data_IF_472652346277
#
_entry.id   IF_472652346277
#
_cell.length_a   1.000
_cell.length_b   1.000
_cell.length_c   1.000
_cell.angle_alpha   90.00
_cell.angle_beta   90.00
_cell.angle_gamma   90.00
#
_symmetry.space_group_name_H-M   'P 1'
#
loop_
_entity.id
_entity.type
_entity.pdbx_description
1 polymer ?
#
# COMPACT_ATOMS: atom_id res chain seq x y z
N UNK A 1 -10.35 -34.34 -90.91
CA UNK A 1 -11.34 -35.16 -90.31
C UNK A 1 -10.94 -34.53 -88.97
N UNK A 2 -10.78 -33.82 -88.56
CA UNK A 2 -11.97 -33.37 -87.16
C UNK A 2 -11.13 -33.79 -85.74
N UNK A 3 -10.73 -33.60 -84.37
CA UNK A 3 -10.56 -32.55 -84.34
C UNK A 3 -9.28 -32.35 -82.61
N UNK A 4 -8.49 -32.22 -82.55
CA UNK A 4 -7.81 -31.85 -81.22
C UNK A 4 -8.41 -30.94 -80.88
N UNK A 5 -9.65 -30.65 -79.46
CA UNK A 5 -9.86 -29.91 -79.02
C UNK A 5 -8.73 -29.30 -77.72
N UNK A 6 -7.98 -28.26 -77.87
CA UNK A 6 -7.33 -27.67 -76.80
C UNK A 6 -7.76 -27.13 -76.07
N UNK A 7 -8.28 -27.55 -74.79
CA UNK A 7 -8.99 -26.75 -73.60
C UNK A 7 -8.04 -25.82 -72.96
N UNK A 8 -8.33 -24.39 -74.12
CA UNK A 8 -7.81 -23.37 -73.38
C UNK A 8 -8.47 -23.23 -72.03
N UNK A 9 -7.63 -23.24 -71.08
CA UNK A 9 -7.86 -22.48 -69.48
C UNK A 9 -8.15 -20.77 -69.61
N UNK A 10 -9.53 -20.48 -69.67
CA UNK A 10 -9.56 -19.26 -69.90
C UNK A 10 -8.92 -18.54 -68.42
N UNK A 11 -7.65 -17.88 -68.25
CA UNK A 11 -7.54 -16.98 -67.15
C UNK A 11 -8.33 -15.94 -67.47
N UNK A 12 -9.76 -15.64 -66.48
CA UNK A 12 -10.40 -14.56 -66.43
C UNK A 12 -9.00 -13.26 -66.33
N UNK A 13 -9.15 -12.34 -67.19
CA UNK A 13 -8.04 -11.05 -67.13
C UNK A 13 -8.75 -9.88 -66.77
N UNK A 14 -9.51 -9.59 -65.96
CA UNK A 14 -10.74 -8.67 -65.66
C UNK A 14 -10.61 -8.52 -63.92
N UNK A 15 -9.37 -9.00 -63.12
CA UNK A 15 -9.36 -9.54 -62.01
C UNK A 15 -7.99 -8.26 -62.03
N UNK A 16 -7.78 -6.49 -61.57
CA UNK A 16 -6.84 -6.37 -61.23
C UNK A 16 -5.41 -6.95 -60.42
N UNK A 17 -6.96 -7.44 -58.80
CA UNK A 17 -6.37 -7.66 -57.51
C UNK A 17 -5.76 -8.94 -57.77
N UNK A 18 -5.61 -10.02 -58.50
CA UNK A 18 -5.84 -11.26 -58.84
C UNK A 18 -3.91 -11.77 -57.71
N UNK A 19 -3.26 -11.18 -58.41
CA UNK A 19 -1.96 -11.07 -57.27
C UNK A 19 -1.45 -10.58 -56.29
N UNK A 20 -2.38 -9.74 -55.70
CA UNK A 20 -2.53 -9.60 -53.94
C UNK A 20 -3.49 -11.01 -53.80
N UNK A 21 -4.37 -11.35 -54.31
CA UNK A 21 -5.09 -12.45 -53.52
C UNK A 21 -4.44 -13.65 -53.62
N UNK A 22 -3.47 -13.79 -54.34
CA UNK A 22 -2.74 -15.32 -54.13
C UNK A 22 -1.65 -14.91 -53.43
N UNK A 23 -1.20 -13.92 -52.66
CA UNK A 23 -0.40 -13.43 -51.54
C UNK A 23 -0.68 -13.46 -50.32
N UNK A 24 -2.07 -13.23 -50.30
CA UNK A 24 -2.70 -13.91 -48.89
C UNK A 24 -3.32 -15.38 -49.07
N UNK A 25 -3.30 -16.21 -50.12
CA UNK A 25 -3.26 -17.46 -49.73
C UNK A 25 -1.90 -18.01 -49.90
N UNK A 26 -0.64 -17.43 -49.70
CA UNK A 26 0.78 -18.25 -49.93
C UNK A 26 1.07 -18.52 -48.12
N UNK A 27 1.60 -19.97 -48.39
CA UNK A 27 2.07 -19.96 -46.87
C UNK A 27 3.01 -19.18 -46.15
N UNK A 28 4.01 -18.06 -46.96
CA UNK A 28 4.16 -17.00 -45.93
C UNK A 28 2.84 -15.95 -45.35
N UNK A 29 1.93 -15.69 -45.82
CA UNK A 29 1.27 -15.06 -44.92
C UNK A 29 0.45 -15.49 -43.78
N UNK A 30 0.73 -17.06 -43.45
CA UNK A 30 0.12 -17.79 -42.50
C UNK A 30 1.67 -17.27 -41.56
N UNK A 31 2.45 -17.64 -41.71
CA UNK A 31 3.78 -17.11 -40.66
C UNK A 31 3.60 -16.07 -40.59
N UNK A 32 3.07 -14.50 -41.29
CA UNK A 32 2.98 -13.55 -40.53
C UNK A 32 1.43 -13.31 -39.89
N UNK A 33 0.57 -13.81 -39.93
CA UNK A 33 -0.47 -14.10 -39.14
C UNK A 33 -0.03 -14.73 -37.67
N UNK A 34 0.45 -16.04 -37.86
CA UNK A 34 0.91 -16.65 -36.62
C UNK A 34 1.90 -16.23 -36.08
N UNK A 35 2.72 -15.11 -36.26
CA UNK A 35 3.80 -14.35 -35.75
C UNK A 35 2.98 -13.27 -35.20
N UNK A 36 1.80 -12.55 -35.50
CA UNK A 36 1.45 -11.17 -35.37
C UNK A 36 0.51 -11.54 -34.09
N UNK A 37 0.00 -13.04 -33.93
CA UNK A 37 -1.11 -13.71 -32.89
C UNK A 37 -0.18 -14.03 -31.45
N UNK A 38 1.24 -14.36 -32.13
CA UNK A 38 2.66 -14.67 -31.14
C UNK A 38 2.62 -13.73 -30.12
N UNK A 39 2.93 -12.46 -30.77
CA UNK A 39 3.35 -11.44 -30.60
C UNK A 39 1.82 -10.37 -29.45
N UNK A 40 0.71 -10.70 -30.06
CA UNK A 40 -0.36 -10.09 -29.05
C UNK A 40 -0.20 -10.85 -28.15
N UNK A 41 -0.44 -12.42 -27.95
CA UNK A 41 -0.13 -13.15 -26.78
C UNK A 41 0.60 -13.01 -25.91
N UNK A 42 2.15 -12.77 -26.10
CA UNK A 42 3.16 -12.20 -25.35
C UNK A 42 2.48 -10.71 -24.89
N UNK A 43 2.14 -9.70 -25.68
CA UNK A 43 1.83 -8.65 -25.48
C UNK A 43 1.00 -8.36 -24.01
N UNK A 44 -0.54 -9.15 -24.63
CA UNK A 44 -1.88 -10.19 -23.35
C UNK A 44 -0.78 -10.40 -22.00
N UNK A 45 0.03 -10.98 -22.26
CA UNK A 45 0.45 -11.86 -21.04
C UNK A 45 1.68 -10.56 -20.34
N UNK A 46 2.37 -10.13 -20.66
CA UNK A 46 3.06 -8.87 -20.14
C UNK A 46 2.32 -7.69 -19.69
N UNK A 47 1.31 -7.11 -20.19
CA UNK A 47 -0.20 -6.33 -19.81
C UNK A 47 -0.75 -7.26 -18.49
N UNK A 48 -1.10 -8.47 -18.62
CA UNK A 48 -1.68 -8.97 -17.13
C UNK A 48 -0.58 -9.15 -15.85
N UNK A 49 0.96 -9.41 -16.10
CA UNK A 49 1.77 -9.49 -15.62
C UNK A 49 2.28 -7.60 -14.79
N UNK A 50 2.27 -7.14 -15.71
CA UNK A 50 2.31 -5.56 -15.13
C UNK A 50 1.44 -5.42 -13.85
N UNK A 51 0.07 -5.58 -14.36
CA UNK A 51 -1.60 -5.68 -13.29
C UNK A 51 -0.80 -6.25 -12.49
N UNK A 52 -0.20 -7.72 -11.82
CA UNK A 52 -0.30 -8.44 -10.96
C UNK A 52 1.04 -7.56 -10.30
N UNK A 53 2.26 -7.38 -10.81
CA UNK A 53 3.23 -6.91 -9.69
C UNK A 53 2.87 -5.39 -9.67
N UNK A 54 2.00 -4.46 -10.39
CA UNK A 54 1.55 -2.89 -9.54
C UNK A 54 0.80 -3.42 -8.01
N UNK A 55 -0.48 -4.59 -8.43
CA UNK A 55 -1.83 -4.91 -8.00
C UNK A 55 -1.16 -5.56 -6.53
N UNK A 56 0.10 -6.12 -6.47
CA UNK A 56 0.82 -6.97 -5.83
C UNK A 56 1.32 -5.58 -4.18
N UNK A 57 2.06 -4.18 -4.83
CA UNK A 57 2.66 -3.12 -4.72
C UNK A 57 1.80 -2.03 -3.84
N UNK A 58 0.41 -2.29 -4.26
CA UNK A 58 -0.56 -1.25 -3.77
C UNK A 58 -1.52 -1.84 -2.60
N UNK A 59 -1.91 -3.18 -2.68
CA UNK A 59 -3.08 -4.14 -2.32
C UNK A 59 -2.44 -5.33 -1.60
N UNK A 60 -2.64 -6.02 -0.13
CA UNK A 60 -2.49 -6.57 0.73
C UNK A 60 -3.52 -7.99 0.60
N UNK A 61 -4.47 -7.60 0.10
CA UNK A 61 -5.78 -8.72 0.04
C UNK A 61 -5.35 -9.08 -0.91
N UNK A 62 -5.35 -10.47 -0.97
CA UNK A 62 -5.16 -12.00 -1.79
C UNK A 62 -5.94 -11.77 -3.01
N UNK A 63 -7.42 -11.09 -2.28
CA UNK A 63 -8.58 -11.92 -3.56
C UNK A 63 -8.78 -10.60 -4.48
N UNK A 64 -8.15 -9.67 -3.74
CA UNK A 64 -8.48 -8.13 -4.86
C UNK A 64 -7.33 -8.26 -5.75
N UNK A 65 -5.60 -8.51 -5.29
CA UNK A 65 -5.04 -9.20 -6.73
C UNK A 65 -5.49 -9.91 -7.71
N UNK A 66 -6.22 -11.24 -6.80
CA UNK A 66 -6.71 -11.91 -8.13
C UNK A 66 -7.72 -11.19 -8.93
N UNK A 67 -8.39 -10.80 -8.71
CA UNK A 67 -9.74 -9.81 -9.27
C UNK A 67 -9.03 -9.06 -10.36
N UNK A 68 -8.14 -8.57 -10.09
CA UNK A 68 -7.59 -7.30 -10.79
C UNK A 68 -6.40 -7.87 -11.60
N UNK A 69 -6.16 -9.30 -11.87
CA UNK A 69 -5.07 -9.78 -12.87
C UNK A 69 -6.09 -10.25 -13.75
N UNK A 70 -7.07 -11.00 -13.01
CA UNK A 70 -8.42 -11.61 -13.76
C UNK A 70 -8.96 -10.72 -15.25
N UNK A 71 -8.85 -9.62 -14.44
CA UNK A 71 -9.85 -8.63 -15.41
C UNK A 71 -8.88 -8.00 -16.27
N UNK A 72 -7.53 -8.27 -16.04
CA UNK A 72 -6.84 -7.80 -16.69
C UNK A 72 -6.42 -8.88 -17.96
N UNK A 73 -6.24 -9.99 -17.77
CA UNK A 73 -6.55 -11.01 -18.50
C UNK A 73 -7.25 -11.34 -18.89
N UNK A 74 -8.89 -11.23 -18.77
CA UNK A 74 -10.08 -11.56 -19.80
C UNK A 74 -10.07 -10.41 -20.43
N UNK A 75 -10.09 -9.00 -20.25
CA UNK A 75 -10.07 -7.69 -21.44
C UNK A 75 -8.96 -7.23 -21.63
N UNK A 76 -7.96 -7.98 -21.48
CA UNK A 76 -6.65 -7.61 -22.19
C UNK A 76 -6.41 -5.93 -22.08
N UNK A 77 -5.93 -5.60 -23.23
CA UNK A 77 -5.41 -4.13 -23.30
C UNK A 77 -6.52 -3.32 -22.49
N UNK A 78 -7.53 -3.20 -22.79
CA UNK A 78 -8.76 -2.90 -21.88
C UNK A 78 -9.56 -2.62 -20.48
N UNK A 79 -8.69 -4.42 -20.14
CA UNK A 79 -8.50 -4.46 -18.81
C UNK A 79 -7.19 -3.55 -17.84
N UNK A 80 -6.34 -3.28 -18.73
CA UNK A 80 -5.37 -2.30 -18.04
C UNK A 80 -5.79 -1.06 -18.16
N UNK A 81 -6.60 -0.72 -19.13
CA UNK A 81 -7.02 1.09 -19.01
C UNK A 81 -7.40 1.21 -17.73
N UNK A 82 -9.20 -0.14 -17.36
CA UNK A 82 -9.64 -0.09 -16.49
C UNK A 82 -9.23 0.03 -14.76
N UNK A 83 -8.03 -0.90 -15.11
CA UNK A 83 -7.41 -0.87 -14.06
C UNK A 83 -6.45 0.31 -13.66
N UNK A 84 -6.43 1.14 -14.11
CA UNK A 84 -5.44 2.26 -14.53
C UNK A 84 -5.85 3.14 -13.74
N UNK A 85 -7.16 3.40 -13.94
CA UNK A 85 -8.32 4.48 -13.84
C UNK A 85 -8.75 4.12 -12.07
N UNK A 86 -9.00 2.67 -11.63
CA UNK A 86 -9.70 2.45 -10.29
C UNK A 86 -8.54 1.72 -9.38
N UNK A 87 -7.01 2.54 -10.25
CA UNK A 87 -5.78 2.26 -9.59
C UNK A 87 -5.36 2.71 -8.14
N UNK A 88 -5.57 1.86 -6.97
CA UNK A 88 -5.48 2.55 -5.48
C UNK A 88 -4.15 3.75 -5.20
N UNK A 89 -4.33 4.81 -4.76
CA UNK A 89 -2.90 5.93 -4.75
C UNK A 89 -2.09 6.00 -4.01
N UNK A 90 -2.19 5.21 -2.96
CA UNK A 90 -1.16 4.67 -1.73
C UNK A 90 -0.51 3.34 -2.02
N UNK A 91 0.89 3.89 -1.52
CA UNK A 91 1.48 2.02 -1.07
C UNK A 91 1.36 1.67 0.28
N UNK A 92 1.10 0.27 0.27
CA UNK A 92 1.33 -0.20 1.67
C UNK A 92 2.57 -0.07 2.39
N UNK A 93 3.71 0.47 1.81
CA UNK A 93 5.11 0.86 1.96
C UNK A 93 5.10 1.97 2.85
N UNK A 94 3.96 3.26 2.11
CA UNK A 94 4.13 4.72 2.84
C UNK A 94 3.24 4.68 4.16
N UNK A 95 1.94 3.42 3.85
CA UNK A 95 1.05 3.01 5.16
C UNK A 95 1.76 2.62 6.37
N UNK A 96 2.59 1.95 5.82
CA UNK A 96 3.60 1.43 7.00
C UNK A 96 4.59 2.41 8.05
N UNK A 97 5.02 3.27 6.50
CA UNK A 97 5.87 3.70 7.27
C UNK A 97 5.71 5.09 8.48
N UNK A 98 4.81 5.45 8.23
CA UNK A 98 3.69 6.66 8.64
C UNK A 98 3.20 5.73 9.87
N UNK A 99 2.74 4.65 9.75
CA UNK A 99 2.48 3.77 11.11
C UNK A 99 3.50 3.80 11.99
N UNK A 100 4.82 3.06 11.52
CA UNK A 100 5.58 3.21 12.29
C UNK A 100 6.38 4.70 12.68
N UNK A 101 6.29 5.76 12.12
CA UNK A 101 6.77 7.17 12.26
C UNK A 101 5.86 7.36 14.10
N UNK A 102 4.42 7.06 13.60
CA UNK A 102 3.46 7.86 14.50
C UNK A 102 3.70 6.60 16.04
N UNK A 103 4.49 5.69 16.11
CA UNK A 103 4.52 4.76 17.14
C UNK A 103 5.85 5.04 17.39
N UNK A 104 6.57 5.71 16.89
CA UNK A 104 8.05 6.47 17.37
C UNK A 104 7.69 7.18 18.10
N UNK A 105 6.69 8.33 17.54
CA UNK A 105 6.36 9.46 18.32
C UNK A 105 5.68 9.11 19.79
N UNK A 106 4.56 8.26 19.41
CA UNK A 106 4.21 8.18 20.48
C UNK A 106 4.77 7.38 21.69
N UNK A 107 5.76 6.75 21.32
CA UNK A 107 7.15 6.04 22.54
C UNK A 107 7.79 7.30 22.89
N UNK A 108 8.01 8.28 22.26
CA UNK A 108 8.72 9.38 22.71
C UNK A 108 7.84 10.00 23.98
N UNK A 109 6.17 9.90 23.43
CA UNK A 109 5.07 10.75 24.88
C UNK A 109 5.06 10.07 26.32
N UNK A 110 5.55 8.42 25.82
CA UNK A 110 4.92 7.77 27.07
C UNK A 110 5.92 6.91 28.05
N UNK A 111 7.21 7.59 27.06
CA UNK A 111 8.68 7.31 28.32
C UNK A 111 9.10 8.37 28.91
N UNK A 112 9.07 9.51 28.90
CA UNK A 112 9.09 10.44 29.67
C UNK A 112 8.85 11.51 30.43
N UNK A 113 8.30 11.00 31.69
CA UNK A 113 7.96 12.40 32.67
C UNK A 113 9.22 12.96 32.78
N UNK A 114 9.03 14.16 32.76
CA UNK A 114 10.21 15.16 32.70
C UNK A 114 10.01 16.01 34.02
N UNK A 115 10.99 16.32 34.95
CA UNK A 115 11.19 17.34 35.39
C UNK A 115 10.67 18.59 35.11
N UNK A 116 9.63 18.99 36.18
CA UNK A 116 9.19 20.38 35.49
C UNK A 116 9.80 22.39 35.50
N UNK A 117 11.56 21.57 36.37
CA UNK A 117 12.39 22.62 36.70
C UNK A 117 13.35 22.91 35.41
N UNK A 118 13.85 21.13 35.97
CA UNK A 118 15.38 21.03 34.98
C UNK A 118 15.27 20.10 33.78
N UNK A 119 13.95 19.44 33.06
CA UNK A 119 13.75 18.78 31.97
C UNK A 119 14.06 17.54 32.40
N UNK A 120 14.93 17.17 33.14
CA UNK A 120 15.39 16.02 33.05
C UNK A 120 14.40 15.07 33.03
N UNK A 121 14.62 13.92 32.75
CA UNK A 121 14.06 12.23 32.85
C UNK A 121 13.87 11.84 34.16
N UNK A 122 12.65 11.68 34.18
CA UNK A 122 12.10 11.21 36.23
C UNK A 122 11.71 9.55 36.04
N UNK A 123 11.68 9.06 36.73
CA UNK A 123 10.47 7.70 36.30
C UNK A 123 9.40 8.39 37.72
N UNK A 124 8.44 7.27 37.28
CA UNK A 124 7.35 7.18 38.17
C UNK A 124 7.57 6.94 39.66
N UNK A 125 8.67 6.41 39.93
CA UNK A 125 8.55 6.18 41.44
C UNK A 125 9.75 7.28 42.12
N UNK A 126 9.94 8.19 41.46
CA UNK A 126 10.95 9.31 42.39
C UNK A 126 10.24 10.32 42.97
N UNK A 127 10.10 10.38 44.20
CA UNK A 127 10.01 11.66 44.66
C UNK A 127 10.37 12.85 44.78
N UNK A 128 11.55 13.13 44.72
CA UNK A 128 12.76 14.01 44.79
C UNK A 128 13.10 13.54 43.24
N UNK A 129 13.49 15.09 41.96
CA UNK A 129 14.60 15.25 40.93
C UNK A 129 16.00 15.16 41.73
N UNK A 130 16.45 13.77 40.99
CA UNK A 130 18.02 13.78 41.28
C UNK A 130 19.07 14.73 41.09
N UNK A 131 18.78 15.49 39.55
CA UNK A 131 19.45 16.63 39.47
C UNK A 131 19.24 17.99 40.47
N UNK A 132 17.88 18.17 40.21
CA UNK A 132 17.82 19.79 41.16
C UNK A 132 17.35 19.80 42.19
N UNK A 133 16.96 18.55 42.87
CA UNK A 133 16.22 18.22 44.34
C UNK A 133 14.88 18.98 44.49
N UNK A 134 14.19 19.42 43.00
CA UNK A 134 12.44 19.48 43.06
C UNK A 134 11.71 18.27 43.90
N UNK A 135 11.02 18.38 44.48
CA UNK A 135 9.96 17.36 44.96
C UNK A 135 9.10 17.55 43.86
N UNK A 136 8.98 16.17 43.02
CA UNK A 136 7.84 15.56 42.25
C UNK A 136 6.60 15.51 42.66
N UNK A 137 6.67 14.17 43.13
CA UNK A 137 5.39 13.86 44.23
C UNK A 137 5.48 13.79 45.47
N UNK A 138 3.99 14.08 46.14
CA UNK A 138 4.02 13.31 47.45
C UNK A 138 4.04 11.89 47.78
N UNK A 139 3.67 11.77 49.59
CA UNK A 139 3.96 9.92 49.72
C UNK A 139 2.46 10.53 50.60
N UNK A 140 1.61 9.71 50.35
CA UNK A 140 -0.04 8.88 50.98
C UNK A 140 0.66 8.78 52.57
N UNK A 141 -0.33 9.41 53.58
CA UNK A 141 -0.11 9.47 54.83
C UNK A 141 -0.44 8.38 55.41
N UNK A 142 -1.33 7.21 54.43
CA UNK A 142 -1.96 6.31 55.11
C UNK A 142 -0.65 4.83 54.68
N UNK A 143 -0.93 4.83 53.43
CA UNK A 143 -0.10 3.67 52.91
C UNK A 143 1.55 4.36 52.35
N UNK A 144 1.86 5.36 52.62
CA UNK A 144 3.64 5.75 52.34
C UNK A 144 4.16 5.52 50.76
N UNK A 145 3.11 5.28 49.74
CA UNK A 145 3.17 5.06 48.34
C UNK A 145 3.34 6.57 47.80
N UNK A 146 4.43 6.84 46.77
CA UNK A 146 4.30 7.63 46.04
C UNK A 146 2.93 8.21 45.59
N UNK A 147 1.84 9.60 45.50
CA UNK A 147 1.14 10.20 45.12
C UNK A 147 1.40 11.39 43.74
N UNK A 148 0.75 11.36 42.86
CA UNK A 148 0.81 12.87 42.28
C UNK A 148 0.26 14.22 43.13
N UNK A 149 0.43 15.34 42.55
CA UNK A 149 -0.27 16.17 43.69
C UNK A 149 -1.44 16.57 43.35
N UNK A 150 -1.79 16.29 42.21
CA UNK A 150 -3.46 16.87 41.64
C UNK A 150 -4.28 15.68 41.67
N UNK A 151 -4.19 14.73 42.41
CA UNK A 151 -4.85 13.15 42.65
C UNK A 151 -5.66 14.02 43.81
N UNK A 152 -6.67 13.43 44.15
CA UNK A 152 -7.83 13.42 45.14
C UNK A 152 -8.06 12.04 45.97
N UNK A 153 -7.88 11.19 45.20
CA UNK A 153 -7.95 9.85 46.29
C UNK A 153 -6.63 9.08 45.79
N UNK A 154 -5.56 8.46 46.74
CA UNK A 154 -4.75 7.53 46.33
C UNK A 154 -5.55 6.25 45.64
N UNK A 155 -5.27 5.84 44.24
CA UNK A 155 -5.05 4.26 44.14
C UNK A 155 -4.75 3.38 44.38
N UNK A 156 -3.81 3.31 46.11
CA UNK A 156 -3.41 2.22 46.58
C UNK A 156 -4.18 1.93 47.57
N UNK A 157 -4.68 2.59 48.30
CA UNK A 157 -5.20 2.63 49.43
C UNK A 157 -6.84 3.21 49.54
N UNK A 158 -7.55 3.68 48.39
CA UNK A 158 -8.11 4.47 48.22
C UNK A 158 -9.39 5.62 48.86
N UNK A 159 -8.50 6.00 50.49
CA UNK A 159 -8.39 6.99 51.10
C UNK A 159 -8.00 8.93 50.39
N UNK A 160 -8.97 8.74 50.53
CA UNK A 160 -8.90 10.48 50.59
C UNK A 160 -7.59 11.21 50.93
N UNK A 161 -6.32 11.95 49.66
CA UNK A 161 -5.22 12.66 49.90
C UNK A 161 -6.16 13.83 50.85
N UNK A 162 -5.95 14.16 51.92
CA UNK A 162 -6.35 15.87 52.21
C UNK A 162 -6.06 16.60 51.41
N UNK A 163 -6.93 17.52 51.11
CA UNK A 163 -6.71 18.57 49.65
C UNK A 163 -5.30 19.72 49.82
N UNK A 164 -4.71 19.16 48.55
CA UNK A 164 -3.12 20.18 48.39
C UNK A 164 -3.27 21.29 48.70
N UNK A 165 -2.07 21.91 49.24
CA UNK A 165 -1.70 23.48 49.15
C UNK A 165 -2.04 23.69 47.80
N UNK A 166 -3.09 24.83 47.67
CA UNK A 166 -3.32 25.42 46.46
C UNK A 166 -1.99 26.33 45.83
N UNK A 167 -1.64 26.04 44.38
CA UNK A 167 -1.18 26.94 43.49
C UNK A 167 0.14 27.55 44.35
N UNK A 168 1.11 27.80 43.66
CA UNK A 168 2.69 28.50 43.80
C UNK A 168 1.75 29.87 42.84
N UNK A 169 1.68 30.85 44.20
CA UNK A 169 1.72 31.87 43.60
C UNK A 169 3.19 32.79 43.45
N UNK A 170 3.30 32.68 41.67
CA UNK A 170 5.00 33.46 41.60
C UNK A 170 4.82 34.69 41.74
N UNK A 171 5.36 35.05 42.98
CA UNK A 171 5.50 36.94 43.15
C UNK A 171 6.96 37.07 42.95
#
# INVERSE_FOLDING_TARGET
>A
MLSTLVAAATTDTSDPFASIKDFFKSSTWHFIVLLFWLFLIVLWLSCAYWVYKDAKRRIDDRIVIIVAVLTGLIFGPIGVLIYSILRPPEYLEDVRERELEIRTMEQRLTEEERCPYCKTLVRDDFLVCPHCGHRLRDVCPHCRRPVEPTWRVCPYCEEPLLAAPTGLEVR
#
